data_IF_490431990312
#
_entry.id   IF_490431990312
#
_cell.length_a   1.000
_cell.length_b   1.000
_cell.length_c   1.000
_cell.angle_alpha   90.00
_cell.angle_beta   90.00
_cell.angle_gamma   90.00
#
_symmetry.space_group_name_H-M   'P 1'
#
loop_
_entity.id
_entity.type
_entity.pdbx_description
1 polymer ?
#
# COMPACT_ATOMS: atom_id res chain seq x y z
N UNK A 1 -5.82 23.40 -3.33
CA UNK A 1 -6.34 21.57 -3.10
C UNK A 1 -7.43 21.56 -4.61
N UNK A 2 -6.73 20.82 -5.20
CA UNK A 2 -7.56 20.27 -6.46
C UNK A 2 -8.83 19.75 -6.00
N UNK A 3 -9.95 19.62 -6.65
CA UNK A 3 -11.19 18.40 -6.11
C UNK A 3 -10.94 17.38 -7.12
N UNK A 4 -9.47 16.28 -7.37
CA UNK A 4 -9.01 15.38 -7.98
C UNK A 4 -9.23 14.55 -7.25
N UNK A 5 -9.55 13.48 -7.32
CA UNK A 5 -9.40 11.85 -6.47
C UNK A 5 -8.82 11.11 -7.78
N UNK A 6 -7.67 10.48 -7.34
CA UNK A 6 -7.37 8.96 -8.00
C UNK A 6 -7.71 7.90 -7.62
N UNK A 7 -7.83 7.29 -8.32
CA UNK A 7 -8.48 5.75 -8.41
C UNK A 7 -7.45 4.72 -9.27
N UNK A 8 -6.63 3.98 -8.23
CA UNK A 8 -5.56 2.86 -8.57
C UNK A 8 -6.68 1.80 -8.77
N UNK A 9 -6.60 1.55 -9.91
CA UNK A 9 -7.75 0.08 -10.85
C UNK A 9 -6.82 -0.84 -11.06
N UNK A 10 -6.79 -1.97 -10.83
CA UNK A 10 -6.14 -3.16 -11.21
C UNK A 10 -7.40 -3.55 -12.18
N UNK A 11 -7.16 -4.22 -13.89
CA UNK A 11 -7.72 -4.75 -14.20
C UNK A 11 -7.35 -6.22 -14.10
N UNK A 12 -8.62 -6.56 -13.90
CA UNK A 12 -9.07 -8.33 -13.67
C UNK A 12 -9.35 -8.71 -14.72
N UNK A 13 -8.92 -9.91 -15.54
CA UNK A 13 -9.50 -10.57 -16.71
C UNK A 13 -10.95 -10.89 -16.53
N UNK A 14 -11.82 -10.55 -17.05
CA UNK A 14 -13.43 -11.00 -16.87
C UNK A 14 -13.76 -10.56 -15.51
N UNK A 15 -13.46 -9.48 -15.44
CA UNK A 15 -13.82 -8.91 -13.48
C UNK A 15 -15.06 -7.84 -14.70
N UNK A 16 -16.54 -7.72 -14.12
CA UNK A 16 -17.38 -7.17 -14.32
C UNK A 16 -17.29 -5.17 -14.47
N UNK A 17 -16.44 -5.15 -13.69
CA UNK A 17 -15.90 -3.78 -13.26
C UNK A 17 -14.64 -3.29 -14.00
N UNK A 18 -13.62 -3.80 -13.79
CA UNK A 18 -12.38 -3.16 -14.27
C UNK A 18 -12.36 -3.87 -15.62
N UNK A 19 -12.79 -5.09 -16.25
CA UNK A 19 -12.48 -5.71 -17.36
C UNK A 19 -13.68 -5.18 -18.33
N UNK A 20 -15.00 -5.13 -18.10
CA UNK A 20 -16.30 -4.60 -18.68
C UNK A 20 -16.47 -3.36 -18.75
N UNK A 21 -16.70 -2.54 -17.75
CA UNK A 21 -17.55 -1.13 -17.41
C UNK A 21 -16.24 -0.16 -17.54
N UNK A 22 -15.18 -0.57 -17.02
CA UNK A 22 -14.00 0.34 -17.09
C UNK A 22 -13.04 0.44 -18.46
N UNK A 23 -13.29 -0.66 -18.99
CA UNK A 23 -12.65 -0.90 -20.52
C UNK A 23 -13.40 -0.16 -21.22
N UNK A 24 -14.59 -0.26 -21.46
CA UNK A 24 -15.51 1.17 -22.11
C UNK A 24 -15.71 2.58 -21.56
N UNK A 25 -15.57 2.50 -20.61
CA UNK A 25 -15.70 4.15 -20.00
C UNK A 25 -14.84 5.47 -20.71
N UNK A 26 -15.12 6.30 -21.11
CA UNK A 26 -14.92 7.09 -21.65
C UNK A 26 -14.13 8.79 -21.22
N UNK A 27 -13.40 9.36 -21.51
CA UNK A 27 -13.29 10.64 -20.52
C UNK A 27 -13.90 11.40 -20.37
N UNK A 28 -14.27 11.89 -19.61
CA UNK A 28 -15.85 12.91 -19.10
C UNK A 28 -16.71 12.18 -19.13
N UNK A 29 -17.37 10.71 -18.82
CA UNK A 29 -18.68 9.86 -18.43
C UNK A 29 -18.62 10.04 -16.88
N UNK A 30 -19.90 10.33 -16.48
CA UNK A 30 -20.25 10.81 -15.36
C UNK A 30 -20.02 9.36 -14.37
N UNK A 31 -19.07 9.24 -13.06
CA UNK A 31 -18.81 8.05 -12.44
C UNK A 31 -19.67 8.73 -10.68
N UNK A 32 -20.25 7.75 -10.42
CA UNK A 32 -21.17 7.92 -8.84
C UNK A 32 -20.47 7.00 -8.39
N UNK A 33 -19.54 8.08 -7.20
CA UNK A 33 -18.81 6.96 -5.76
C UNK A 33 -19.49 6.99 -4.51
N UNK A 34 -19.41 6.56 -3.23
CA UNK A 34 -19.47 6.88 -2.40
C UNK A 34 -17.91 6.82 -1.30
N UNK A 35 -17.83 7.87 -1.03
CA UNK A 35 -16.24 8.37 -0.77
C UNK A 35 -16.55 9.12 0.56
N UNK A 36 -14.78 9.27 1.55
CA UNK A 36 -14.62 8.24 2.18
C UNK A 36 -14.99 7.33 2.58
N UNK A 37 -14.73 5.94 2.56
CA UNK A 37 -14.88 4.93 3.40
C UNK A 37 -13.87 4.28 4.42
N UNK A 38 -13.96 3.68 5.32
CA UNK A 38 -12.98 3.30 6.32
C UNK A 38 -12.00 4.39 7.17
N UNK A 39 -11.32 4.19 7.98
CA UNK A 39 -10.65 4.56 9.29
C UNK A 39 -8.80 4.57 8.80
N UNK A 40 -8.75 4.31 7.66
CA UNK A 40 -7.06 4.36 7.41
C UNK A 40 -6.71 5.74 7.02
N UNK A 41 -5.80 6.18 7.91
CA UNK A 41 -5.09 7.74 7.83
C UNK A 41 -4.01 7.58 8.47
N UNK A 42 -3.44 9.00 8.19
CA UNK A 42 -2.72 8.91 8.93
C UNK A 42 -2.91 9.94 10.56
N UNK A 43 -1.95 9.41 11.57
CA UNK A 43 -1.68 9.42 12.90
C UNK A 43 -0.95 10.25 13.57
N UNK A 44 -1.38 11.38 13.81
CA UNK A 44 -0.23 12.65 13.68
C UNK A 44 0.13 12.40 15.19
N UNK A 45 -0.53 11.77 16.63
CA UNK A 45 -0.21 11.57 17.60
C UNK A 45 0.91 10.26 17.47
N UNK A 46 0.91 9.30 16.86
CA UNK A 46 2.15 8.35 16.84
C UNK A 46 3.13 8.95 16.11
N UNK A 47 4.37 9.37 16.48
CA UNK A 47 5.55 10.09 16.28
C UNK A 47 6.49 9.22 16.44
N UNK A 48 6.26 7.59 16.20
CA UNK A 48 7.36 6.94 16.09
C UNK A 48 7.60 6.68 14.60
N UNK A 49 9.08 6.55 13.83
CA UNK A 49 9.37 5.69 12.83
C UNK A 49 8.01 5.18 11.77
N UNK A 50 8.39 5.19 11.07
CA UNK A 50 7.23 4.74 10.16
C UNK A 50 7.16 3.62 9.39
N UNK A 51 7.05 2.46 9.19
CA UNK A 51 7.56 1.13 8.35
C UNK A 51 5.83 0.98 7.47
N UNK A 52 5.78 1.06 6.00
CA UNK A 52 4.56 1.55 5.49
C UNK A 52 4.40 0.19 4.63
N UNK A 53 3.69 -1.10 4.48
CA UNK A 53 4.13 -2.30 3.59
C UNK A 53 2.69 -1.67 2.43
N UNK A 54 3.11 -2.09 1.24
CA UNK A 54 2.15 -2.08 0.51
C UNK A 54 2.32 -2.90 -0.82
N UNK A 55 1.18 -3.81 -1.10
CA UNK A 55 0.74 -4.78 -2.12
C UNK A 55 0.38 -4.16 -3.16
N UNK A 56 0.52 -4.56 -4.50
CA UNK A 56 -0.34 -4.11 -5.88
C UNK A 56 -0.95 -2.70 -5.80
N UNK A 57 -2.09 -1.95 -5.70
CA UNK A 57 -3.07 -1.16 -5.87
C UNK A 57 -2.97 -0.72 -4.10
N UNK A 58 -2.99 -1.12 -3.06
CA UNK A 58 -2.62 -1.13 -1.82
C UNK A 58 -1.55 0.15 -1.48
N UNK A 59 -0.99 0.66 -2.51
CA UNK A 59 -0.39 1.39 -2.37
C UNK A 59 -0.83 3.22 -2.77
N UNK A 60 -2.13 3.19 -2.90
CA UNK A 60 -2.68 4.19 -3.22
C UNK A 60 -3.24 4.95 -1.80
N UNK A 61 -3.83 4.17 -0.50
CA UNK A 61 -3.96 5.07 0.59
C UNK A 61 -2.86 5.67 1.19
N UNK A 62 -1.82 4.49 1.27
CA UNK A 62 -0.39 4.81 1.30
C UNK A 62 0.08 6.19 0.74
N UNK A 63 0.33 6.26 -0.50
CA UNK A 63 0.70 7.54 -1.20
C UNK A 63 -0.08 8.58 -0.83
N UNK A 64 -1.52 8.46 -0.56
CA UNK A 64 -2.31 9.80 -0.02
C UNK A 64 -2.11 10.22 1.37
N UNK A 65 -1.34 9.12 2.18
CA UNK A 65 -0.88 9.62 3.27
C UNK A 65 0.58 10.14 3.02
N UNK A 66 1.53 9.67 2.40
CA UNK A 66 3.11 10.38 2.17
C UNK A 66 2.53 11.43 1.43
N UNK A 67 1.67 11.50 0.41
CA UNK A 67 1.45 13.03 -0.03
C UNK A 67 0.98 14.41 0.25
N UNK A 68 0.44 14.16 1.93
CA UNK A 68 0.15 14.70 2.64
C UNK A 68 0.94 15.01 3.75
N UNK A 69 2.08 14.53 3.79
CA UNK A 69 3.34 14.40 4.41
C UNK A 69 4.76 15.51 3.60
N UNK A 70 4.18 15.24 2.47
CA UNK A 70 5.67 16.06 1.40
C UNK A 70 5.74 17.67 1.76
N UNK A 71 7.23 17.82 2.18
CA UNK A 71 7.55 19.51 2.17
C UNK A 71 7.09 19.49 3.57
N UNK A 72 6.84 18.55 4.51
CA UNK A 72 6.58 18.95 5.97
C UNK A 72 7.70 18.22 6.49
N UNK A 73 8.75 19.14 7.86
CA UNK A 73 9.79 18.96 8.06
C UNK A 73 9.27 18.48 9.26
N UNK A 74 8.12 18.30 9.93
CA UNK A 74 7.89 17.70 10.68
C UNK A 74 6.88 16.83 10.73
N UNK A 75 7.65 15.48 10.34
CA UNK A 75 7.28 14.10 10.10
C UNK A 75 8.16 13.15 10.88
N UNK A 76 8.01 11.96 11.22
CA UNK A 76 8.57 11.19 11.67
C UNK A 76 9.17 10.46 10.28
N UNK A 77 10.71 9.19 10.51
CA UNK A 77 11.23 8.76 9.41
C UNK A 77 10.37 7.55 8.83
N UNK A 78 9.78 7.64 7.57
CA UNK A 78 9.49 6.29 6.54
C UNK A 78 10.02 5.52 6.06
N UNK A 79 9.74 4.20 6.31
CA UNK A 79 10.39 3.17 5.07
C UNK A 79 9.11 2.57 4.43
N UNK A 80 9.32 2.90 3.04
CA UNK A 80 8.28 2.11 2.30
C UNK A 80 8.50 1.10 1.75
N UNK A 81 8.15 -0.22 1.77
CA UNK A 81 8.31 -1.28 1.40
C UNK A 81 6.88 -1.67 0.24
N UNK A 82 6.98 -0.91 -1.54
CA UNK A 82 6.08 -1.94 -2.08
C UNK A 82 6.33 -3.07 -2.98
N UNK A 83 5.47 -4.39 -2.47
CA UNK A 83 5.12 -5.27 -3.22
C UNK A 83 4.69 -5.40 -4.73
N UNK A 84 5.25 -6.16 -5.85
CA UNK A 84 4.87 -6.20 -7.09
C UNK A 84 5.49 -7.54 -7.54
N UNK A 85 4.94 -7.83 -8.59
CA UNK A 85 5.27 -9.07 -9.50
C UNK A 85 6.46 -8.75 -9.57
N UNK A 86 6.71 -8.19 -11.12
CA UNK A 86 7.81 -7.62 -11.86
C UNK A 86 7.97 -6.19 -11.76
N UNK A 87 9.06 -5.87 -12.49
CA UNK A 87 9.40 -4.76 -12.05
C UNK A 87 8.46 -3.51 -12.83
N UNK A 88 7.67 -4.38 -14.08
CA UNK A 88 6.69 -3.31 -15.03
C UNK A 88 5.96 -3.24 -14.31
N UNK A 89 5.24 -3.92 -13.04
CA UNK A 89 4.24 -3.69 -12.57
C UNK A 89 4.23 -2.64 -11.63
N UNK A 90 5.95 -2.03 -11.37
CA UNK A 90 5.84 -0.81 -10.01
C UNK A 90 5.74 0.70 -11.06
N UNK A 91 4.71 1.00 -11.70
CA UNK A 91 3.95 2.29 -12.18
C UNK A 91 3.84 3.26 -11.48
N UNK A 92 4.31 3.33 -9.87
CA UNK A 92 4.59 4.58 -9.52
C UNK A 92 5.98 4.83 -9.20
N UNK A 93 7.13 3.73 -9.74
CA UNK A 93 8.45 3.93 -9.39
C UNK A 93 8.96 5.61 -9.01
N UNK A 94 8.59 6.02 -10.35
CA UNK A 94 9.65 7.22 -10.31
C UNK A 94 8.97 8.33 -9.96
N UNK A 95 7.83 8.15 -9.76
CA UNK A 95 7.06 9.11 -8.72
C UNK A 95 7.48 9.16 -7.32
N UNK A 96 7.34 7.83 -6.77
CA UNK A 96 7.76 7.62 -5.37
C UNK A 96 9.11 8.10 -4.93
N UNK A 97 10.26 7.77 -6.22
CA UNK A 97 11.76 8.12 -5.97
C UNK A 97 11.68 9.44 -6.00
N UNK A 98 10.89 10.18 -6.35
CA UNK A 98 11.27 11.93 -6.65
C UNK A 98 10.71 12.37 -5.55
N UNK A 99 9.95 11.92 -4.51
CA UNK A 99 10.54 11.93 -2.60
C UNK A 99 11.06 12.07 -2.14
N UNK A 100 12.20 11.23 -2.39
CA UNK A 100 13.78 11.64 -1.52
C UNK A 100 13.95 13.53 -1.44
N UNK A 101 14.05 13.81 -0.76
CA UNK A 101 14.79 14.65 -0.07
C UNK A 101 13.32 15.81 0.01
N UNK A 102 12.00 15.23 -0.31
CA UNK A 102 10.84 15.98 0.27
C UNK A 102 9.62 15.31 1.33
N UNK A 103 10.73 14.29 1.83
CA UNK A 103 10.02 13.65 3.31
C UNK A 103 11.08 13.39 4.27
N UNK A 104 11.08 13.82 5.25
CA UNK A 104 11.93 13.46 6.20
C UNK A 104 12.29 12.43 6.46
N UNK A 105 13.68 11.60 6.13
CA UNK A 105 14.04 10.11 6.09
C UNK A 105 13.76 9.18 6.08
N UNK A 106 13.21 9.94 3.82
CA UNK A 106 12.38 8.61 3.47
C UNK A 106 13.47 7.77 3.05
N UNK A 107 12.70 6.49 3.28
CA UNK A 107 13.66 5.02 2.35
C UNK A 107 12.43 4.92 1.76
N UNK A 108 12.87 4.01 0.67
CA UNK A 108 11.48 3.43 -0.45
C UNK A 108 12.68 1.92 -0.95
N UNK A 109 11.71 1.24 -0.63
CA UNK A 109 12.38 -0.30 -0.97
C UNK A 109 11.31 -1.22 -1.89
N UNK A 110 11.15 -1.19 -2.99
CA UNK A 110 10.41 -1.58 -3.84
C UNK A 110 11.16 -3.39 -4.21
N UNK A 111 9.76 -4.46 -3.86
CA UNK A 111 9.92 -5.44 -3.64
C UNK A 111 9.32 -6.17 -4.17
N UNK A 112 10.18 -7.48 -5.26
CA UNK A 112 9.90 -8.21 -6.18
C UNK A 112 9.29 -9.42 -6.16
N UNK A 113 8.35 -9.85 -5.96
CA UNK A 113 8.24 -11.71 -6.07
C UNK A 113 8.31 -12.67 -7.40
N UNK A 114 8.56 -12.09 -8.27
CA UNK A 114 8.56 -12.38 -9.68
C UNK A 114 9.30 -11.55 -10.16
N UNK A 115 11.02 -11.36 -9.45
CA UNK A 115 11.85 -10.55 -10.01
C UNK A 115 12.36 -11.09 -11.08
N UNK A 116 13.18 -10.76 -12.66
CA UNK A 116 13.97 -11.07 -13.26
C UNK A 116 14.90 -11.19 -12.59
N UNK A 117 16.03 -11.59 -13.90
CA UNK A 117 17.53 -11.97 -13.29
C UNK A 117 17.92 -10.39 -13.26
N UNK A 118 17.82 -9.35 -13.76
CA UNK A 118 18.61 -8.22 -13.59
C UNK A 118 18.21 -7.54 -12.67
N UNK A 119 17.37 -7.97 -11.99
CA UNK A 119 16.85 -6.93 -10.86
C UNK A 119 17.33 -7.04 -9.88
N UNK A 120 17.84 -5.90 -9.09
CA UNK A 120 18.86 -5.69 -8.46
C UNK A 120 18.51 -5.92 -7.01
N UNK A 121 17.24 -4.83 -7.19
CA UNK A 121 16.53 -4.80 -5.60
C UNK A 121 16.26 -5.92 -4.70
N UNK A 122 15.06 -5.61 -3.61
CA UNK A 122 14.74 -6.73 -2.99
C UNK A 122 13.81 -7.98 -3.93
N UNK A 123 14.01 -9.19 -3.43
CA UNK A 123 13.30 -10.44 -3.68
C UNK A 123 12.05 -10.67 -2.42
N UNK A 124 11.35 -11.29 -3.13
CA UNK A 124 9.82 -12.15 -2.40
C UNK A 124 8.84 -11.49 -1.92
N UNK A 125 8.66 -11.48 -0.83
CA UNK A 125 7.49 -10.71 -0.67
C UNK A 125 8.25 -9.65 0.67
N UNK A 126 7.45 -8.38 0.86
CA UNK A 126 7.63 -7.38 2.05
C UNK A 126 7.47 -7.68 3.51
N UNK A 127 6.82 -8.03 4.08
CA UNK A 127 7.00 -8.84 5.21
C UNK A 127 8.05 -9.40 5.64
N UNK A 128 8.32 -10.04 4.82
CA UNK A 128 10.02 -10.89 4.71
C UNK A 128 11.31 -9.66 4.98
N UNK A 129 10.78 -8.81 4.01
CA UNK A 129 12.28 -8.16 3.27
C UNK A 129 12.43 -6.82 4.61
N UNK A 130 11.24 -6.56 5.37
CA UNK A 130 10.57 -5.77 6.56
C UNK A 130 11.74 -6.66 7.91
N UNK A 131 11.40 -8.13 8.04
CA UNK A 131 11.80 -8.76 8.97
C UNK A 131 13.55 -8.89 8.85
N UNK A 132 14.12 -8.40 7.47
CA UNK A 132 15.72 -9.09 7.04
C UNK A 132 16.07 -7.13 7.40
N UNK A 133 15.25 -6.36 7.58
CA UNK A 133 15.86 -5.08 7.89
C UNK A 133 15.78 -4.06 8.91
N UNK A 134 14.87 -5.00 10.00
CA UNK A 134 14.14 -5.05 11.43
C UNK A 134 14.50 -6.15 12.10
N UNK A 135 15.62 -5.58 13.46
CA UNK A 135 15.87 -6.71 14.46
C UNK A 135 14.99 -6.87 15.45
N UNK A 136 14.38 -5.46 15.76
CA UNK A 136 13.25 -4.67 16.61
C UNK A 136 12.18 -4.22 16.03
N UNK A 137 10.88 -3.67 16.25
CA UNK A 137 9.68 -3.13 15.76
C UNK A 137 9.09 -2.61 16.70
N UNK A 138 9.48 -2.69 18.40
CA UNK A 138 8.71 -2.49 19.40
C UNK A 138 8.65 -0.70 19.27
N UNK A 139 9.27 -0.36 18.41
CA UNK A 139 9.40 1.73 18.39
C UNK A 139 9.01 2.06 17.58
N UNK A 140 8.25 1.05 16.91
CA UNK A 140 7.49 1.69 14.95
C UNK A 140 6.27 1.66 14.83
N UNK A 141 5.51 2.95 14.37
CA UNK A 141 3.70 2.63 13.71
C UNK A 141 3.98 2.04 12.96
N UNK A 142 2.96 0.90 12.40
CA UNK A 142 3.01 0.06 10.74
C UNK A 142 2.06 0.01 9.98
N UNK A 143 1.70 0.44 9.24
CA UNK A 143 0.89 0.71 7.89
C UNK A 143 0.45 -0.31 6.58
N UNK A 144 -0.24 -1.29 7.18
CA UNK A 144 -0.19 -2.31 6.20
C UNK A 144 -1.65 -1.69 4.89
N UNK A 145 -1.36 -2.36 3.91
CA UNK A 145 -2.13 -2.26 2.60
C UNK A 145 -2.18 -2.95 1.59
N UNK A 146 -3.13 -3.72 1.30
CA UNK A 146 -3.31 -4.71 0.11
C UNK A 146 -3.98 -5.77 0.56
N UNK A 147 -3.32 -6.98 -0.32
CA UNK A 147 -3.88 -8.55 -0.30
C UNK A 147 -4.24 -8.51 1.19
N UNK A 148 -5.40 -9.63 1.72
CA UNK A 148 -5.95 -9.99 2.89
C UNK A 148 -4.92 -10.84 3.55
N UNK A 149 -4.90 -11.83 2.55
CA UNK A 149 -3.30 -12.57 3.16
C UNK A 149 -2.07 -11.90 3.47
N UNK A 150 -1.52 -11.20 2.32
CA UNK A 150 -0.68 -9.99 3.05
C UNK A 150 -0.63 -9.52 4.05
N UNK A 151 -1.87 -9.00 4.46
CA UNK A 151 -2.06 -7.71 5.99
C UNK A 151 -1.97 -8.85 6.84
N UNK A 152 -2.67 -10.05 6.92
CA UNK A 152 -2.61 -10.83 7.93
C UNK A 152 -1.73 -11.49 8.23
N UNK A 153 -0.55 -12.25 7.37
CA UNK A 153 0.44 -12.72 7.99
C UNK A 153 1.26 -11.53 8.28
N UNK A 154 1.64 -10.30 7.46
CA UNK A 154 2.68 -9.43 8.22
C UNK A 154 1.76 -8.75 9.25
N UNK A 155 0.94 -8.37 9.76
CA UNK A 155 0.42 -8.47 11.10
C UNK A 155 0.75 -9.20 12.23
N UNK A 156 0.82 -10.60 11.96
CA UNK A 156 1.73 -11.87 12.82
C UNK A 156 2.76 -12.12 12.92
N UNK A 157 3.55 -11.67 11.76
CA UNK A 157 5.21 -11.77 11.84
C UNK A 157 5.56 -10.60 12.22
N UNK A 158 5.11 -9.36 11.86
CA UNK A 158 5.55 -8.37 12.98
C UNK A 158 5.66 -8.12 14.28
N UNK A 159 4.13 -8.56 14.50
CA UNK A 159 4.21 -8.55 16.18
C UNK A 159 5.09 -9.41 16.97
N UNK A 160 5.59 -10.60 16.03
CA UNK A 160 6.39 -11.92 16.92
C UNK A 160 7.77 -10.82 16.77
N UNK A 161 8.05 -9.73 15.85
CA UNK A 161 9.23 -9.31 15.71
C UNK A 161 9.33 -7.75 16.72
N UNK A 162 8.12 -7.92 17.26
CA UNK A 162 8.04 -6.56 18.54
C UNK A 162 7.09 -5.54 18.36
N UNK A 163 6.28 -5.94 17.11
CA UNK A 163 5.67 -4.45 16.90
C UNK A 163 4.26 -4.45 17.98
N UNK A 164 4.01 -3.18 18.69
CA UNK A 164 2.94 -2.83 19.31
C UNK A 164 1.55 -3.39 18.64
N UNK A 165 0.41 -3.97 18.65
CA UNK A 165 -0.55 -4.32 18.17
C UNK A 165 -1.76 -2.87 17.72
N UNK A 166 -1.39 -2.57 19.07
CA UNK A 166 -2.05 -1.01 19.05
C UNK A 166 -1.40 0.28 18.27
N UNK A 167 -0.13 -0.10 17.55
CA UNK A 167 0.65 0.95 16.61
C UNK A 167 0.84 0.56 15.18
N UNK A 168 -0.26 -0.95 14.71
CA UNK A 168 -0.22 -1.53 13.65
C UNK A 168 -1.78 -1.18 12.95
N UNK A 169 -1.57 -0.13 11.87
CA UNK A 169 -2.62 0.78 11.10
C UNK A 169 -2.72 -0.13 9.80
N UNK A 170 -4.23 -1.11 9.73
CA UNK A 170 -4.22 -1.65 8.74
C UNK A 170 -5.65 -1.38 7.43
N UNK A 171 -5.23 -1.31 6.16
CA UNK A 171 -6.50 -1.89 5.32
C UNK A 171 -6.33 -2.87 4.63
N UNK A 172 -7.45 -3.52 4.31
CA UNK A 172 -7.49 -4.97 3.61
C UNK A 172 -8.06 -4.88 2.71
N UNK A 173 -8.11 -4.81 1.15
CA UNK A 173 -8.59 -5.02 -0.25
C UNK A 173 -9.46 -6.69 -0.20
N UNK A 174 -10.88 -6.56 0.26
CA UNK A 174 -11.51 -7.66 -0.35
C UNK A 174 -12.06 -7.57 -1.50
N UNK A 175 -12.55 -9.08 -2.30
CA UNK A 175 -13.07 -8.84 -3.28
C UNK A 175 -14.43 -9.45 -2.85
N UNK A 176 -15.39 -8.76 -3.55
CA UNK A 176 -16.96 -8.93 -3.76
C UNK A 176 -17.81 -10.33 -3.97
N UNK A 177 -16.42 -10.69 -4.67
CA UNK A 177 -16.58 -12.24 -5.26
C UNK A 177 -16.89 -13.47 -4.06
N UNK A 178 -16.73 -13.40 -2.71
CA UNK A 178 -16.92 -14.00 -1.93
C UNK A 178 -18.00 -13.87 -1.33
N UNK A 179 -18.69 -13.02 -1.56
CA UNK A 179 -19.98 -12.54 -1.01
C UNK A 179 -21.34 -13.19 -1.64
N UNK A 180 -20.83 -13.47 -2.70
CA UNK A 180 -22.15 -14.27 -3.48
C UNK A 180 -22.71 -15.44 -3.92
N UNK A 181 -20.99 -16.06 -3.07
CA UNK A 181 -20.98 -17.21 -3.41
C UNK A 181 -22.12 -17.98 -2.06
N UNK A 182 -22.50 -17.21 -1.04
CA UNK A 182 -23.31 -17.61 0.10
C UNK A 182 -24.49 -17.13 0.24
N UNK A 183 -25.09 -16.73 -0.89
CA UNK A 183 -26.48 -16.51 -1.07
C UNK A 183 -27.44 -17.15 -1.92
N UNK A 184 -26.76 -18.11 -2.27
CA UNK A 184 -28.41 -19.04 -3.27
C UNK A 184 -28.77 -19.84 -2.37
N UNK A 185 -29.68 -20.33 -2.03
CA UNK A 185 -30.88 -20.96 -1.26
C UNK A 185 -30.59 -22.24 -1.67
#
# INVERSE_FOLDING_TARGET
>A
AGNLVDFHVRRIPGGRYTDHWLGQAQAGAPLEIEAPLGVFSYHEEDWRPMIMLATGTGIAPIKAILESLLDNDDCPPVTLYWGMRTEADLYLRQEIESWAGRLYEFNFVPVLSRAGADWQGRRGHVQQAVLQDHADLSEHAIYLCGAPAMVSEATTLLAARGASLDHVYADSFTFQHAAMAAATP
#
